data_IF_493384654623
#
_entry.id   IF_493384654623
#
_cell.length_a   1.000
_cell.length_b   1.000
_cell.length_c   1.000
_cell.angle_alpha   90.00
_cell.angle_beta   90.00
_cell.angle_gamma   90.00
#
_symmetry.space_group_name_H-M   'P 1'
#
loop_
_entity.id
_entity.type
_entity.pdbx_description
1 polymer ?
#
# COMPACT_ATOMS: atom_id res chain seq x y z
N UNK A 1 14.49 2.34 7.62
CA UNK A 1 13.31 2.94 7.89
C UNK A 1 12.73 2.34 6.79
N UNK A 2 11.45 1.69 6.67
CA UNK A 2 10.27 1.42 5.26
C UNK A 2 9.10 2.06 5.61
N UNK A 3 9.10 3.28 5.54
CA UNK A 3 7.56 3.62 6.14
C UNK A 3 6.90 3.59 4.26
N UNK A 4 5.58 3.53 4.24
CA UNK A 4 4.72 3.40 2.77
C UNK A 4 3.49 4.51 3.51
N UNK A 5 3.52 5.91 3.12
CA UNK A 5 2.59 6.60 3.66
C UNK A 5 1.81 6.82 2.06
N UNK A 6 0.15 6.33 2.09
CA UNK A 6 -0.44 6.82 0.68
C UNK A 6 -1.44 7.52 1.41
N UNK A 7 -1.79 8.81 1.28
CA UNK A 7 -2.66 9.91 1.13
C UNK A 7 -3.77 9.65 0.37
N UNK A 8 -5.15 9.90 0.73
CA UNK A 8 -6.07 10.24 -0.26
C UNK A 8 -6.78 8.79 -0.97
N UNK A 9 -6.46 7.56 -0.31
CA UNK A 9 -6.51 6.50 -0.38
C UNK A 9 -8.41 6.38 -0.80
N UNK A 10 -8.93 7.37 -0.75
CA UNK A 10 -10.45 7.44 -1.28
C UNK A 10 -10.48 7.74 -2.81
N UNK A 11 -9.43 7.90 -3.15
CA UNK A 11 -9.09 8.13 -4.73
C UNK A 11 -8.55 7.17 -5.66
N UNK A 12 -8.53 5.73 -4.97
CA UNK A 12 -8.14 4.46 -5.68
C UNK A 12 -9.54 4.13 -6.15
N UNK A 13 -10.36 4.60 -5.97
CA UNK A 13 -12.00 4.16 -6.36
C UNK A 13 -12.52 4.95 -8.00
N UNK A 14 -11.39 5.90 -8.22
CA UNK A 14 -11.01 6.89 -9.04
C UNK A 14 -9.88 6.05 -10.82
N UNK A 15 -10.60 5.94 -11.58
CA UNK A 15 -9.91 5.18 -12.34
C UNK A 15 -8.56 5.42 -12.66
N UNK A 16 -8.31 7.06 -12.19
CA UNK A 16 -6.76 7.54 -12.30
C UNK A 16 -5.92 7.06 -10.89
N UNK A 17 -6.32 7.18 -9.58
CA UNK A 17 -5.51 6.95 -8.67
C UNK A 17 -5.60 5.37 -8.31
N UNK A 18 -5.81 4.60 -9.02
CA UNK A 18 -6.04 3.22 -8.76
C UNK A 18 -4.78 2.49 -9.04
N UNK A 19 -4.63 3.05 -10.67
CA UNK A 19 -3.26 2.32 -10.73
C UNK A 19 -1.84 2.45 -10.50
N UNK A 20 -1.65 3.43 -9.84
CA UNK A 20 -0.99 4.62 -9.53
C UNK A 20 -0.13 3.80 -8.21
N UNK A 21 -0.91 3.80 -6.60
CA UNK A 21 -0.96 3.88 -6.18
C UNK A 21 -1.01 1.99 -5.56
N UNK A 22 -2.00 1.56 -6.09
CA UNK A 22 -1.96 -0.02 -6.01
C UNK A 22 -1.05 -0.61 -6.46
N UNK A 23 0.12 0.08 -7.79
CA UNK A 23 0.97 -0.23 -8.23
C UNK A 23 2.16 -0.66 -7.38
N UNK A 24 2.08 0.49 -6.97
CA UNK A 24 3.26 0.75 -6.22
C UNK A 24 3.13 0.21 -4.81
N UNK A 25 2.64 -0.10 -4.28
CA UNK A 25 1.85 -0.82 -2.96
C UNK A 25 1.90 -2.04 -2.98
N UNK A 26 1.49 -2.67 -4.20
CA UNK A 26 1.76 -4.11 -4.71
C UNK A 26 3.05 -4.93 -5.61
N UNK A 27 4.31 -3.74 -5.96
CA UNK A 27 5.08 -4.25 -6.27
C UNK A 27 6.16 -4.30 -4.95
N UNK A 28 6.02 -3.18 -4.07
CA UNK A 28 6.49 -2.88 -2.83
C UNK A 28 6.46 -4.31 -1.91
N UNK A 29 5.37 -4.92 -2.11
CA UNK A 29 4.97 -5.82 -1.63
C UNK A 29 5.05 -7.48 -1.90
N UNK A 30 5.30 -7.40 -2.94
CA UNK A 30 5.61 -8.19 -4.33
C UNK A 30 7.09 -8.36 -3.48
N UNK A 31 7.80 -7.41 -3.68
CA UNK A 31 9.31 -7.43 -3.40
C UNK A 31 10.08 -7.51 -1.80
N UNK A 32 9.02 -7.04 -0.94
CA UNK A 32 9.34 -7.42 0.64
C UNK A 32 9.40 -9.31 0.89
N UNK A 33 8.58 -9.79 -0.35
CA UNK A 33 8.32 -11.03 -0.29
C UNK A 33 9.16 -12.28 -0.88
N UNK A 34 10.12 -11.60 -1.35
CA UNK A 34 11.29 -11.76 -2.06
C UNK A 34 12.46 -12.53 -0.75
N UNK A 35 13.00 -13.89 -0.97
CA UNK A 35 13.56 -13.92 -0.37
C UNK A 35 15.19 -13.24 -0.02
N UNK A 36 15.62 -13.00 -1.06
CA UNK A 36 16.62 -12.14 -1.26
C UNK A 36 16.54 -10.50 -1.13
N UNK A 37 15.59 -9.99 -0.43
CA UNK A 37 15.35 -8.73 -0.01
C UNK A 37 14.70 -9.10 1.44
N UNK A 38 14.90 -10.17 2.17
CA UNK A 38 14.51 -10.36 3.33
C UNK A 38 15.66 -9.46 4.43
N UNK A 39 16.64 -9.66 4.24
CA UNK A 39 17.92 -8.99 4.76
C UNK A 39 17.55 -7.42 4.35
N UNK A 40 16.60 -6.53 3.78
CA UNK A 40 16.71 -5.54 3.18
C UNK A 40 15.54 -4.70 3.96
N UNK A 41 15.72 -3.55 4.52
CA UNK A 41 14.81 -2.40 5.14
C UNK A 41 13.06 -2.78 4.56
N UNK A 42 13.27 -2.80 2.93
CA UNK A 42 11.95 -3.01 2.82
C UNK A 42 11.43 -4.06 2.91
N UNK A 43 12.20 -5.19 3.08
CA UNK A 43 10.99 -6.46 3.73
C UNK A 43 10.22 -6.18 4.94
N UNK A 44 10.74 -5.16 5.47
CA UNK A 44 9.68 -4.93 6.87
C UNK A 44 9.02 -3.00 6.20
N UNK A 45 8.27 -3.47 5.55
CA UNK A 45 7.68 -1.88 5.08
C UNK A 45 6.60 -2.09 5.85
N UNK A 46 6.08 -0.67 6.69
CA UNK A 46 4.88 -0.24 7.35
C UNK A 46 4.21 0.24 6.00
N UNK A 47 3.04 0.06 6.20
CA UNK A 47 1.98 0.47 5.23
C UNK A 47 1.62 1.76 6.01
N UNK A 48 0.75 3.01 5.50
CA UNK A 48 -0.21 4.25 6.61
C UNK A 48 -0.41 4.17 5.86
N UNK A 49 -2.26 4.56 5.44
CA UNK A 49 -2.98 4.71 4.60
C UNK A 49 -3.84 5.92 5.03
N UNK A 50 -3.77 7.58 4.42
CA UNK A 50 -4.70 8.16 4.97
C UNK A 50 -5.91 8.70 4.36
N UNK A 51 -6.81 8.92 4.61
CA UNK A 51 -8.63 9.25 3.30
C UNK A 51 -9.39 10.13 4.13
N UNK A 52 -9.94 10.80 3.14
CA UNK A 52 -11.44 11.44 3.35
C UNK A 52 -12.41 10.00 3.80
N UNK A 53 -13.65 10.27 4.64
CA UNK A 53 -14.41 9.15 4.68
C UNK A 53 -14.54 8.41 3.73
N UNK A 54 -14.95 6.75 3.52
CA UNK A 54 -14.84 6.09 2.55
C UNK A 54 -16.21 5.15 3.32
N UNK A 55 -16.72 4.56 2.50
CA UNK A 55 -17.39 3.32 2.80
C UNK A 55 -16.58 2.24 2.94
N UNK A 56 -15.87 2.04 2.05
CA UNK A 56 -15.41 0.75 2.30
C UNK A 56 -13.79 0.60 2.88
N UNK A 57 -14.19 1.47 4.34
CA UNK A 57 -12.74 0.98 4.90
C UNK A 57 -12.06 -0.31 5.39
N UNK A 58 -13.22 -1.69 5.28
CA UNK A 58 -12.96 -2.94 5.75
C UNK A 58 -12.06 -3.19 4.59
N UNK A 59 -12.68 -2.91 3.34
CA UNK A 59 -11.50 -3.72 1.90
C UNK A 59 -10.20 -3.32 1.65
N UNK A 60 -10.15 -1.85 1.81
CA UNK A 60 -8.90 -1.40 2.25
C UNK A 60 -7.77 -1.72 3.49
N UNK A 61 -8.27 -1.92 4.82
CA UNK A 61 -7.92 -2.42 5.80
C UNK A 61 -7.19 -4.36 5.46
N UNK A 62 -8.25 -4.69 4.79
CA UNK A 62 -7.36 -5.96 4.34
C UNK A 62 -6.88 -5.74 3.23
N UNK A 63 -6.59 -5.04 2.39
CA UNK A 63 -5.87 -4.87 1.50
C UNK A 63 -4.37 -4.83 1.71
N UNK A 64 -3.96 -3.44 2.84
CA UNK A 64 -3.13 -2.97 3.39
C UNK A 64 -2.45 -3.99 4.46
N UNK A 65 -2.97 -5.12 5.10
CA UNK A 65 -2.84 -6.07 5.90
C UNK A 65 -2.42 -7.30 5.51
#
# INVERSE_FOLDING_TARGET
VALVLIDEVHLLNEDRGSALETGVVSRIRLISKLPEMKELPIASVRYVAVSATIPNVSDIAEWLG
#
